data_IF_351878915550
#
_entry.id   IF_351878915550
#
_cell.length_a   1.000
_cell.length_b   1.000
_cell.length_c   1.000
_cell.angle_alpha   90.00
_cell.angle_beta   90.00
_cell.angle_gamma   90.00
#
_symmetry.space_group_name_H-M   'P 1'
#
loop_
_entity.id
_entity.type
_entity.pdbx_description
1 polymer ?
#
# COMPACT_ATOMS: atom_id res chain seq x y z
N UNK A 1 -4.36 -13.90 11.51
CA UNK A 1 -4.12 -14.72 11.02
C UNK A 1 -2.44 -14.76 11.02
N UNK A 2 -2.38 -15.99 11.43
CA UNK A 2 -0.99 -16.29 12.15
C UNK A 2 0.59 -16.16 11.13
N UNK A 3 0.27 -16.05 9.92
CA UNK A 3 1.41 -15.83 9.22
C UNK A 3 1.35 -14.76 7.90
N UNK A 4 0.86 -14.08 8.11
CA UNK A 4 0.04 -13.10 7.16
C UNK A 4 0.03 -13.28 5.82
N UNK A 5 -0.05 -14.64 5.03
CA UNK A 5 -0.01 -14.88 4.04
C UNK A 5 -1.60 -14.25 3.99
N UNK A 6 -1.45 -13.86 1.96
CA UNK A 6 -2.99 -13.39 1.48
C UNK A 6 -3.41 -14.84 1.32
N UNK A 7 -5.06 -15.11 1.83
CA UNK A 7 -5.72 -15.96 1.68
C UNK A 7 -7.24 -15.23 1.11
N UNK A 8 -7.78 -15.99 0.94
CA UNK A 8 -9.08 -15.61 0.73
C UNK A 8 -9.65 -14.44 1.80
N UNK A 9 -10.11 -14.55 3.11
CA UNK A 9 -10.51 -13.40 4.24
C UNK A 9 -9.52 -12.38 3.79
N UNK A 10 -8.09 -12.21 3.88
CA UNK A 10 -7.54 -11.48 3.44
C UNK A 10 -7.58 -10.59 2.41
N UNK A 11 -8.16 -11.73 1.15
CA UNK A 11 -8.27 -10.74 -0.10
C UNK A 11 -9.39 -9.48 -0.06
N UNK A 12 -10.85 -10.23 0.91
CA UNK A 12 -11.79 -9.40 1.36
C UNK A 12 -11.49 -8.29 2.48
N UNK A 13 -10.84 -8.17 2.95
CA UNK A 13 -10.16 -7.37 3.84
C UNK A 13 -9.37 -6.14 2.95
N UNK A 14 -8.58 -6.51 2.18
CA UNK A 14 -7.92 -5.53 1.16
C UNK A 14 -8.74 -5.13 0.90
N UNK A 15 -9.80 -5.56 -0.21
CA UNK A 15 -10.97 -5.62 -1.46
C UNK A 15 -12.03 -4.35 -0.57
N UNK A 16 -11.96 -4.83 0.30
CA UNK A 16 -13.11 -3.83 1.46
C UNK A 16 -12.32 -2.33 1.82
N UNK A 17 -10.90 -2.36 2.23
CA UNK A 17 -10.45 -1.57 3.30
C UNK A 17 -9.62 -0.59 2.12
N UNK A 18 -8.89 -1.20 1.14
CA UNK A 18 -8.29 -0.25 -0.16
C UNK A 18 -8.52 -0.58 -1.53
N UNK A 19 -9.48 -1.48 -1.87
CA UNK A 19 -9.76 -1.20 -3.62
C UNK A 19 -10.80 -0.29 -3.48
N UNK A 20 -11.89 -0.90 -2.64
CA UNK A 20 -13.48 -0.57 -3.12
C UNK A 20 -13.01 1.32 -2.50
N UNK A 21 -12.82 1.69 -1.77
CA UNK A 21 -12.85 3.09 -1.37
C UNK A 21 -12.34 4.13 -2.52
N UNK A 22 -11.55 4.02 -2.87
CA UNK A 22 -11.19 4.81 -4.27
C UNK A 22 -11.58 4.26 -5.64
N UNK A 23 -11.85 2.65 -6.00
CA UNK A 23 -12.23 2.43 -7.02
C UNK A 23 -13.97 2.70 -7.43
N UNK A 24 -15.04 2.23 -6.24
CA UNK A 24 -16.38 2.71 -6.29
C UNK A 24 -16.60 4.06 -6.60
N UNK A 25 -15.96 4.93 -6.86
CA UNK A 25 -16.00 6.51 -7.34
C UNK A 25 -15.95 6.73 -8.55
N UNK A 26 -15.81 5.42 -9.42
CA UNK A 26 -15.36 5.67 -10.93
C UNK A 26 -16.57 4.58 -11.63
N UNK A 27 -16.73 4.85 -12.76
CA UNK A 27 -17.89 4.17 -13.56
C UNK A 27 -16.75 2.75 -13.95
N UNK A 28 -15.91 2.77 -14.34
CA UNK A 28 -15.56 1.44 -14.24
C UNK A 28 -13.97 1.35 -13.95
N UNK A 29 -13.24 0.47 -13.45
CA UNK A 29 -11.56 0.34 -12.97
C UNK A 29 -11.19 -1.16 -13.65
N UNK A 30 -9.88 -1.09 -13.77
CA UNK A 30 -9.41 -2.07 -14.06
C UNK A 30 -7.94 -2.44 -13.39
N UNK A 31 -8.37 -3.55 -12.46
CA UNK A 31 -7.04 -4.41 -11.80
C UNK A 31 -6.28 -5.12 -12.25
N UNK A 32 -4.69 -5.45 -12.28
CA UNK A 32 -3.83 -5.79 -12.77
C UNK A 32 -3.30 -6.56 -11.46
N UNK A 33 -3.51 -7.94 -11.87
CA UNK A 33 -2.70 -8.87 -10.53
C UNK A 33 -2.32 -9.81 -10.75
N UNK A 34 -0.97 -10.59 -10.31
CA UNK A 34 0.03 -11.86 -10.47
C UNK A 34 -1.20 -13.09 -10.82
N UNK A 35 -0.79 -14.18 -11.34
CA UNK A 35 -1.41 -15.38 -11.14
C UNK A 35 -1.22 -15.92 -9.91
N UNK A 36 -2.02 -15.66 -8.73
CA UNK A 36 -1.89 -16.35 -7.54
C UNK A 36 -3.21 -17.05 -7.04
N UNK A 37 -3.27 -18.05 -6.08
CA UNK A 37 -4.25 -18.80 -6.53
C UNK A 37 -5.60 -17.98 -5.70
N UNK A 38 -5.17 -16.93 -4.44
CA UNK A 38 -6.59 -15.95 -3.73
C UNK A 38 -6.94 -15.53 -5.17
N UNK A 39 -5.72 -14.44 -6.04
CA UNK A 39 -6.62 -13.87 -6.84
C UNK A 39 -7.69 -14.26 -7.93
N UNK A 40 -7.40 -15.86 -8.15
CA UNK A 40 -8.16 -16.28 -9.33
C UNK A 40 -9.60 -17.06 -8.69
N UNK A 41 -9.66 -16.66 -7.64
CA UNK A 41 -10.98 -17.14 -7.19
C UNK A 41 -11.78 -16.63 -7.92
N UNK A 42 -13.31 -17.58 -7.89
CA UNK A 42 -14.63 -17.00 -8.32
C UNK A 42 -15.12 -15.98 -7.44
N UNK A 43 -15.23 -16.12 -6.21
CA UNK A 43 -16.00 -15.36 -5.27
C UNK A 43 -15.05 -14.09 -5.16
N UNK A 44 -14.28 -14.11 -5.29
CA UNK A 44 -12.96 -12.47 -5.42
C UNK A 44 -13.45 -11.94 -6.86
N UNK A 45 -13.18 -12.64 -7.57
CA UNK A 45 -13.74 -12.02 -9.12
C UNK A 45 -14.95 -11.42 -9.04
N UNK A 46 -16.02 -11.89 -8.60
CA UNK A 46 -16.70 -11.61 -8.63
C UNK A 46 -17.67 -10.29 -7.42
N UNK A 47 -16.88 -10.39 -6.40
CA UNK A 47 -16.96 -8.96 -5.43
C UNK A 47 -16.38 -8.00 -6.57
N UNK A 48 -14.89 -7.89 -7.13
CA UNK A 48 -14.65 -6.93 -8.00
C UNK A 48 -15.52 -6.54 -9.17
N UNK A 49 -16.28 -7.13 -9.66
CA UNK A 49 -17.16 -6.86 -10.65
C UNK A 49 -18.46 -6.65 -10.79
N UNK A 50 -19.12 -6.64 -8.95
CA UNK A 50 -19.88 -6.00 -8.32
C UNK A 50 -19.91 -4.69 -8.37
N UNK A 51 -19.06 -4.07 -8.24
CA UNK A 51 -18.29 -2.28 -8.56
C UNK A 51 -17.50 -1.77 -9.81
N UNK A 52 -17.99 -2.88 -10.83
CA UNK A 52 -17.45 -2.47 -12.05
C UNK A 52 -15.61 -2.48 -11.98
N UNK A 53 -14.93 -3.41 -11.14
CA UNK A 53 -14.09 -3.28 -11.38
C UNK A 53 -13.71 -4.99 -12.55
N UNK A 54 -12.89 -4.45 -13.37
CA UNK A 54 -12.40 -6.04 -14.21
C UNK A 54 -11.11 -6.33 -13.58
N UNK A 55 -10.93 -7.49 -13.55
CA UNK A 55 -9.98 -8.27 -13.62
C UNK A 55 -9.15 -9.20 -14.46
N UNK A 56 -7.95 -8.18 -14.67
CA UNK A 56 -6.53 -8.67 -15.51
C UNK A 56 -5.54 -9.86 -14.69
N UNK A 57 -5.53 -10.94 -15.11
CA UNK A 57 -4.51 -11.54 -14.68
C UNK A 57 -2.76 -11.48 -15.14
N UNK A 58 -2.08 -11.21 -14.91
CA UNK A 58 -0.76 -11.32 -15.55
C UNK A 58 -0.11 -13.13 -15.09
N UNK A 59 0.38 -13.33 -16.66
CA UNK A 59 0.66 -14.79 -16.56
C UNK A 59 1.90 -15.16 -15.92
N UNK A 60 2.07 -15.99 -15.35
CA UNK A 60 3.14 -16.87 -14.09
C UNK A 60 5.15 -16.07 -15.57
N UNK A 61 5.67 -15.91 -15.09
CA UNK A 61 7.07 -15.09 -15.85
C UNK A 61 6.69 -13.80 -16.53
N UNK A 62 6.02 -13.11 -16.68
CA UNK A 62 5.38 -11.87 -16.77
C UNK A 62 5.45 -10.56 -16.25
N UNK A 63 5.88 -10.88 -14.97
CA UNK A 63 5.37 -10.03 -13.36
C UNK A 63 6.70 -8.68 -13.67
N UNK A 64 7.87 -8.99 -14.19
CA UNK A 64 8.77 -8.22 -14.37
C UNK A 64 8.89 -7.62 -15.52
N UNK A 65 7.84 -7.51 -16.86
CA UNK A 65 7.59 -6.92 -17.79
C UNK A 65 6.01 -6.12 -17.78
N UNK A 66 5.06 -6.81 -17.25
CA UNK A 66 3.84 -6.96 -17.02
C UNK A 66 3.48 -6.33 -15.83
N UNK A 67 3.98 -6.65 -14.75
CA UNK A 67 3.17 -5.89 -13.41
C UNK A 67 4.11 -4.36 -13.46
N UNK A 68 3.28 -3.58 -13.30
CA UNK A 68 3.75 -1.92 -12.81
C UNK A 68 4.03 -1.51 -11.51
N UNK A 69 4.04 -2.60 -10.44
CA UNK A 69 4.66 -3.07 -9.07
C UNK A 69 6.11 -3.18 -9.43
N UNK A 70 6.37 -4.12 -10.17
CA UNK A 70 7.64 -4.76 -10.62
C UNK A 70 8.59 -4.40 -11.51
N UNK A 71 7.92 -3.54 -12.76
CA UNK A 71 8.31 -3.23 -13.73
C UNK A 71 9.06 -1.28 -13.34
N UNK A 72 8.45 -0.79 -12.43
CA UNK A 72 9.10 0.61 -12.01
C UNK A 72 8.88 1.20 -10.45
N UNK A 73 7.70 0.42 -9.85
CA UNK A 73 7.88 1.06 -8.09
C UNK A 73 8.49 0.47 -7.38
N UNK A 74 8.71 -0.90 -7.38
CA UNK A 74 9.08 -1.83 -6.38
C UNK A 74 10.32 -1.06 -6.23
N UNK A 75 11.19 -0.95 -7.31
CA UNK A 75 12.52 -0.58 -6.85
C UNK A 75 13.00 0.18 -6.35
N UNK A 76 12.32 1.74 -6.74
CA UNK A 76 12.68 3.39 -5.92
C UNK A 76 12.35 3.22 -4.62
N UNK A 77 10.76 2.62 -4.31
CA UNK A 77 10.10 1.86 -3.08
C UNK A 77 11.46 1.36 -1.95
N UNK A 78 11.77 0.23 -2.49
CA UNK A 78 13.48 -0.58 -2.05
C UNK A 78 14.46 0.36 -2.04
N UNK A 79 14.65 0.97 -2.89
CA UNK A 79 16.05 1.91 -2.65
C UNK A 79 15.85 3.04 -1.91
N UNK A 80 14.87 3.58 -1.60
CA UNK A 80 14.57 4.87 -0.84
C UNK A 80 14.64 4.23 0.91
N UNK A 81 14.32 3.30 0.79
CA UNK A 81 13.85 2.27 2.30
C UNK A 81 15.63 1.75 2.42
N UNK A 82 16.35 1.33 1.22
CA UNK A 82 17.69 0.80 1.77
C UNK A 82 18.54 2.21 2.17
N UNK A 83 17.93 2.98 1.51
CA UNK A 83 18.95 4.67 1.46
C UNK A 83 18.73 4.68 3.21
N UNK A 84 17.71 4.67 3.81
CA UNK A 84 17.10 5.47 5.29
C UNK A 84 18.03 4.26 5.71
N UNK A 85 17.71 3.01 6.00
CA UNK A 85 17.92 2.26 6.65
C UNK A 85 19.67 2.23 6.85
N UNK A 86 20.91 2.65 6.15
CA UNK A 86 21.90 2.74 5.91
C UNK A 86 22.14 3.78 6.49
N UNK A 87 21.70 4.70 6.47
CA UNK A 87 22.01 6.19 7.39
C UNK A 87 21.57 5.86 8.44
N UNK A 88 20.81 5.30 8.99
CA UNK A 88 20.46 4.74 10.34
C UNK A 88 21.32 3.71 11.25
N UNK A 89 21.72 2.84 10.23
CA UNK A 89 22.87 1.73 10.68
C UNK A 89 24.30 2.23 10.65
N UNK A 90 24.67 3.28 9.85
CA UNK A 90 26.20 3.51 10.22
C UNK A 90 25.82 4.81 11.70
N UNK A 91 24.78 5.60 11.94
CA UNK A 91 24.93 5.79 12.94
C UNK A 91 24.48 5.39 14.66
N UNK A 92 23.88 3.85 14.22
CA UNK A 92 23.46 2.92 15.28
C UNK A 92 24.19 1.88 15.37
N UNK A 93 25.55 1.56 14.55
CA UNK A 93 26.44 0.53 14.50
C UNK A 93 27.65 1.37 14.61
N UNK A 94 27.71 2.63 14.71
CA UNK A 94 29.30 3.45 14.85
C UNK A 94 29.60 2.75 16.54
N UNK A 95 30.73 2.62 16.78
CA UNK A 95 31.29 1.76 17.73
C UNK A 95 30.42 1.22 18.73
N UNK A 96 29.76 0.23 18.05
CA UNK A 96 29.12 -1.17 18.98
C UNK A 96 30.33 -1.77 19.11
N UNK A 97 30.31 -2.45 20.26
CA UNK A 97 31.22 -3.46 21.00
C UNK A 97 31.00 -4.46 20.09
N UNK A 98 32.36 -5.46 19.58
CA UNK A 98 32.18 -6.71 19.00
C UNK A 98 31.11 -7.54 19.57
N UNK A 99 30.84 -7.35 20.65
CA UNK A 99 29.92 -8.60 21.08
C UNK A 99 28.32 -8.12 21.84
N UNK A 100 27.93 -6.91 21.31
CA UNK A 100 27.09 -5.95 21.61
C UNK A 100 25.31 -6.69 20.64
N UNK A 101 24.72 -7.10 21.21
CA UNK A 101 23.41 -6.71 20.29
C UNK A 101 23.18 -5.98 19.14
N UNK A 102 23.00 -6.44 18.32
CA UNK A 102 22.73 -5.48 16.88
C UNK A 102 21.06 -4.97 17.07
N UNK A 103 21.09 -3.48 17.14
CA UNK A 103 19.74 -2.49 16.91
C UNK A 103 19.10 -3.55 16.03
N UNK A 104 17.26 -3.60 16.28
CA UNK A 104 16.62 -3.44 15.16
C UNK A 104 15.65 -2.38 14.92
N UNK A 105 15.83 -2.01 13.61
CA UNK A 105 14.68 -0.80 13.39
C UNK A 105 13.19 -0.61 13.35
N UNK A 106 12.76 -1.78 13.91
CA UNK A 106 11.42 -2.10 13.82
C UNK A 106 10.37 -0.66 13.81
N UNK A 107 10.39 0.54 14.98
CA UNK A 107 9.32 1.47 14.18
C UNK A 107 9.80 2.53 13.21
N UNK A 108 11.07 2.57 12.88
CA UNK A 108 11.33 3.27 12.06
C UNK A 108 11.34 2.57 9.91
N UNK A 109 10.80 1.38 10.56
CA UNK A 109 10.62 1.03 8.76
C UNK A 109 9.82 1.62 8.06
N UNK A 110 8.38 1.54 9.32
CA UNK A 110 7.34 2.10 8.86
C UNK A 110 7.41 3.57 8.28
N UNK A 111 8.09 4.43 9.02
CA UNK A 111 8.29 5.89 8.48
C UNK A 111 9.05 5.96 7.64
N UNK A 112 10.09 4.99 7.23
CA UNK A 112 11.07 4.75 5.96
C UNK A 112 10.16 4.58 4.75
N UNK A 113 8.85 3.54 4.91
CA UNK A 113 8.35 3.07 3.90
C UNK A 113 7.19 4.51 3.27
N UNK A 114 6.92 5.35 4.25
CA UNK A 114 5.95 6.48 3.92
C UNK A 114 6.80 7.24 3.28
N UNK A 115 7.95 7.61 3.72
CA UNK A 115 9.20 8.54 3.11
C UNK A 115 9.61 8.21 1.44
N UNK A 116 9.73 6.53 1.64
CA UNK A 116 9.82 6.68 0.30
C UNK A 116 8.41 6.35 -0.43
N UNK A 117 7.44 6.15 -0.13
CA UNK A 117 6.23 5.97 -1.23
C UNK A 117 6.11 7.26 -1.50
N UNK A 118 6.04 8.23 -0.44
CA UNK A 118 6.31 9.79 -1.08
C UNK A 118 6.75 10.66 -1.90
N UNK A 119 7.97 9.81 -1.84
CA UNK A 119 9.27 9.91 -2.99
C UNK A 119 8.94 9.72 -4.15
N UNK A 120 8.33 8.97 -4.40
CA UNK A 120 7.54 8.29 -5.82
C UNK A 120 6.38 9.12 -6.28
N UNK A 121 6.93 9.88 -7.38
CA UNK A 121 6.37 10.70 -8.04
C UNK A 121 5.07 10.41 -9.19
N UNK A 122 3.69 10.76 -9.16
CA UNK A 122 2.77 10.18 -10.03
C UNK A 122 3.34 10.11 -11.60
N UNK A 123 4.22 10.72 -11.96
CA UNK A 123 4.68 10.65 -13.19
C UNK A 123 5.23 9.32 -13.72
N UNK A 124 6.22 9.22 -12.73
CA UNK A 124 6.67 7.60 -12.60
C UNK A 124 5.97 6.41 -12.73
N UNK A 125 4.57 6.74 -11.74
CA UNK A 125 3.55 5.92 -11.73
C UNK A 125 2.81 5.50 -13.20
N UNK A 126 3.01 7.22 -14.19
CA UNK A 126 2.09 7.06 -15.13
C UNK A 126 3.09 6.74 -16.17
N UNK A 127 3.90 7.50 -16.02
CA UNK A 127 5.02 6.51 -17.21
C UNK A 127 5.72 5.03 -17.33
N UNK A 128 5.09 4.07 -15.89
CA UNK A 128 5.38 2.92 -15.74
C UNK A 128 4.02 2.46 -16.38
N UNK A 129 3.33 2.56 -15.81
CA UNK A 129 1.57 2.27 -16.38
C UNK A 129 1.78 2.10 -18.04
N UNK A 130 2.37 3.44 -18.39
CA UNK A 130 1.85 3.89 -19.95
C UNK A 130 3.30 2.79 -20.53
N UNK A 131 4.73 2.41 -20.22
CA UNK A 131 5.49 1.66 -20.31
C UNK A 131 5.41 0.51 -20.77
N UNK A 132 4.15 0.02 -20.48
CA UNK A 132 3.75 -1.53 -19.87
C UNK A 132 2.37 -1.89 -20.90
N UNK A 133 2.02 -0.83 -21.55
CA UNK A 133 0.83 -0.88 -22.62
C UNK A 133 -0.38 -0.25 -22.01
N UNK A 134 -0.77 0.35 -20.70
CA UNK A 134 -1.94 0.67 -19.77
C UNK A 134 -1.93 1.79 -19.68
N UNK A 135 -1.34 2.96 -20.92
CA UNK A 135 -0.89 3.89 -20.08
C UNK A 135 -2.77 4.54 -20.91
N UNK A 136 -3.05 5.34 -19.76
CA UNK A 136 -4.59 6.15 -19.88
C UNK A 136 -3.84 7.61 -20.09
N UNK A 137 -4.50 8.48 -21.32
CA UNK A 137 -4.28 10.06 -21.45
C UNK A 137 -5.41 10.74 -20.73
N UNK A 138 -4.22 11.32 -19.83
CA UNK A 138 -4.62 11.93 -18.91
C UNK A 138 -6.10 12.46 -18.64
N UNK A 139 -6.74 12.40 -17.96
CA UNK A 139 -8.13 12.58 -17.60
C UNK A 139 -8.46 14.37 -17.30
N UNK A 140 -8.83 15.51 -17.84
CA UNK A 140 -9.17 16.68 -18.28
C UNK A 140 -9.90 16.86 -16.77
N UNK A 141 -10.29 16.44 -16.07
CA UNK A 141 -11.00 16.44 -14.79
C UNK A 141 -10.68 15.62 -14.01
N UNK A 142 -10.14 16.15 -12.56
CA UNK A 142 -10.03 15.63 -11.37
C UNK A 142 -11.13 14.91 -11.02
N UNK A 143 -11.37 13.78 -10.38
CA UNK A 143 -12.78 13.46 -9.79
C UNK A 143 -12.57 13.77 -8.21
N UNK A 144 -13.71 14.40 -7.61
CA UNK A 144 -13.82 15.04 -6.39
C UNK A 144 -13.71 13.90 -5.69
N UNK A 145 -13.10 13.43 -4.80
CA UNK A 145 -13.05 12.38 -4.03
C UNK A 145 -13.23 12.78 -2.75
N UNK A 146 -14.23 12.43 -2.41
CA UNK A 146 -15.29 12.20 -1.08
C UNK A 146 -14.73 12.63 0.40
N UNK A 147 -14.13 13.74 0.73
CA UNK A 147 -13.68 14.01 2.05
C UNK A 147 -14.44 12.63 2.92
N UNK A 148 -13.90 11.86 3.32
CA UNK A 148 -14.95 11.11 4.65
C UNK A 148 -15.20 12.00 5.51
N UNK A 149 -16.01 12.66 5.82
CA UNK A 149 -16.27 13.72 7.50
C UNK A 149 -17.04 12.53 8.24
N UNK A 150 -16.45 12.08 8.64
CA UNK A 150 -17.34 10.83 10.31
C UNK A 150 -18.53 12.09 10.77
N UNK A 151 -19.50 11.32 10.63
CA UNK A 151 -20.92 12.57 11.34
C UNK A 151 -21.27 11.34 12.19
N UNK A 152 -20.64 11.25 13.75
CA UNK A 152 -20.35 10.16 14.72
C UNK A 152 -22.09 10.54 15.01
N UNK A 153 -23.37 10.13 14.94
CA UNK A 153 -24.61 9.91 15.46
C UNK A 153 -24.87 8.70 16.05
N UNK A 154 -24.68 8.82 17.84
CA UNK A 154 -24.39 7.69 18.28
C UNK A 154 -26.08 7.40 18.84
N UNK A 155 -25.76 6.04 19.14
CA UNK A 155 -27.09 5.10 20.36
C UNK A 155 -26.47 4.05 20.57
N UNK A 156 -25.46 3.85 22.12
CA UNK A 156 -25.47 2.62 23.02
C UNK A 156 -25.53 1.28 22.37
N UNK A 157 -24.99 0.66 23.61
CA UNK A 157 -24.17 0.16 24.53
C UNK A 157 -23.72 -1.37 24.09
N UNK A 158 -22.25 -2.45 24.42
CA UNK A 158 -21.85 -2.31 25.90
C UNK A 158 -20.62 -2.97 25.28
N UNK A 159 -19.70 -2.04 26.23
CA UNK A 159 -18.41 -3.01 26.93
C UNK A 159 -17.40 -3.53 26.48
N UNK A 160 -16.32 -3.60 26.21
CA UNK A 160 -15.09 -4.40 26.58
C UNK A 160 -13.69 -3.03 26.46
N UNK A 161 -13.29 -2.77 27.27
CA UNK A 161 -12.40 -1.78 27.50
C UNK A 161 -10.77 -2.04 26.98
N UNK A 162 -10.08 -1.68 25.79
CA UNK A 162 -8.32 -1.58 25.83
C UNK A 162 -8.23 0.15 25.64
N UNK A 163 -8.28 0.86 26.12
CA UNK A 163 -7.49 2.19 26.28
C UNK A 163 -6.00 1.93 25.76
N UNK A 164 -5.85 2.05 24.59
CA UNK A 164 -4.74 2.64 24.17
C UNK A 164 -5.03 4.62 23.45
N UNK A 165 -4.23 5.67 24.44
CA UNK A 165 -4.52 6.95 23.84
C UNK A 165 -3.75 7.36 22.75
N UNK A 166 -3.66 7.81 21.59
CA UNK A 166 -2.85 8.19 20.27
C UNK A 166 -2.40 9.93 20.79
N UNK A 167 -2.40 10.12 21.87
CA UNK A 167 -1.95 11.55 21.65
C UNK A 167 0.04 12.05 21.95
N UNK A 168 0.51 10.91 21.96
CA UNK A 168 1.85 11.02 21.82
C UNK A 168 2.38 11.42 20.25
N UNK A 169 2.01 11.22 19.31
CA UNK A 169 2.50 11.88 17.80
C UNK A 169 2.31 12.98 17.41
N UNK A 170 2.28 14.03 18.70
CA UNK A 170 2.82 15.36 18.18
C UNK A 170 3.89 15.82 17.93
N UNK A 171 4.60 16.11 16.48
CA UNK A 171 6.04 16.03 15.77
C UNK A 171 5.60 17.77 15.33
N UNK A 172 6.01 18.23 16.03
CA UNK A 172 6.80 19.78 15.88
C UNK A 172 7.47 20.71 17.02
N UNK A 173 8.08 21.28 16.31
CA UNK A 173 8.80 21.86 15.29
C UNK A 173 10.77 21.77 14.90
N UNK A 174 10.81 21.87 14.28
CA UNK A 174 12.56 22.32 13.50
C UNK A 174 12.95 23.05 14.30
N UNK A 175 14.19 22.84 15.13
CA UNK A 175 15.40 23.61 14.87
C UNK A 175 16.66 22.73 14.48
#
# INVERSE_FOLDING_TARGET
QENGWMDERGCQIWFNKVWKPYAASYPSSLLLLDEFKCHIQSSFIQTLNSIGTELEIIPGGYTCVLQPCDVGINKPLKDGIRAQYNAWAVRKMDKLAANAKVPTPELYVIAWLVSSWDAITSDTIAKTITSIGYGVEPRSEEPNLPVVIESTSGSTETEDDYEVELQDLVLGPTI
#
